data_IF_209310763299
#
_entry.id   IF_209310763299
#
_cell.length_a   1.000
_cell.length_b   1.000
_cell.length_c   1.000
_cell.angle_alpha   90.00
_cell.angle_beta   90.00
_cell.angle_gamma   90.00
#
_symmetry.space_group_name_H-M   'P 1'
#
loop_
_entity.id
_entity.type
_entity.pdbx_description
1 polymer ?
#
# COMPACT_ATOMS: atom_id res chain seq x y z
N UNK A 1 9.55 -9.58 -14.05
CA UNK A 1 9.64 -8.74 -12.39
C UNK A 1 9.67 -9.76 -11.58
N UNK A 2 10.26 -9.95 -10.14
CA UNK A 2 9.83 -11.08 -9.59
C UNK A 2 8.49 -9.97 -8.37
N UNK A 3 7.31 -10.39 -8.31
CA UNK A 3 6.79 -9.65 -7.48
C UNK A 3 6.79 -9.44 -6.04
N UNK A 4 7.98 -10.11 -5.26
CA UNK A 4 8.11 -9.93 -3.94
C UNK A 4 9.02 -8.99 -3.95
N UNK A 5 10.28 -9.13 -4.48
CA UNK A 5 11.82 -8.47 -4.83
C UNK A 5 11.40 -6.75 -5.65
N UNK A 6 10.63 -7.24 -6.40
CA UNK A 6 10.52 -6.17 -7.83
C UNK A 6 11.49 -5.52 -8.08
N UNK A 7 12.61 -6.90 -8.27
CA UNK A 7 13.64 -6.82 -9.32
C UNK A 7 13.55 -7.36 -10.63
N UNK A 8 13.66 -6.23 -11.55
CA UNK A 8 13.73 -7.22 -13.29
C UNK A 8 14.21 -8.11 -13.56
N UNK A 9 14.65 -8.49 -14.60
CA UNK A 9 15.67 -9.24 -15.15
C UNK A 9 16.53 -8.97 -15.39
N UNK A 10 17.16 -7.73 -15.46
CA UNK A 10 17.96 -6.83 -15.26
C UNK A 10 19.03 -7.00 -14.02
N UNK A 11 20.14 -7.09 -13.66
CA UNK A 11 20.87 -6.61 -12.37
C UNK A 11 21.19 -5.10 -12.15
N UNK A 12 20.70 -5.26 -10.58
CA UNK A 12 20.80 -4.15 -10.05
C UNK A 12 19.29 -2.94 -10.56
N UNK A 13 18.42 -3.46 -11.21
CA UNK A 13 17.17 -2.72 -12.08
C UNK A 13 15.98 -3.00 -11.26
N UNK A 14 15.11 -2.04 -10.76
CA UNK A 14 14.33 -2.35 -10.08
C UNK A 14 12.61 -1.72 -11.04
N UNK A 15 11.58 -2.21 -10.61
CA UNK A 15 10.27 -1.32 -11.11
C UNK A 15 9.25 -1.24 -9.92
N UNK A 16 8.61 -0.06 -9.89
CA UNK A 16 7.92 0.10 -9.19
C UNK A 16 6.71 0.76 -9.51
N UNK A 17 5.38 0.93 -8.83
CA UNK A 17 4.35 1.92 -8.93
C UNK A 17 3.59 1.13 -10.24
N UNK A 18 2.69 2.30 -11.01
CA UNK A 18 2.16 2.07 -11.63
C UNK A 18 3.01 1.32 -13.48
N UNK A 19 4.13 1.82 -13.44
CA UNK A 19 4.80 0.53 -14.45
C UNK A 19 5.11 -0.78 -14.45
N UNK A 20 4.57 -1.32 -12.59
CA UNK A 20 4.72 -2.90 -13.09
C UNK A 20 3.18 -3.42 -13.16
N UNK A 21 3.27 -4.67 -13.48
CA UNK A 21 2.40 -5.62 -13.67
C UNK A 21 2.53 -6.83 -12.90
N UNK A 22 1.74 -6.84 -11.55
CA UNK A 22 1.66 -7.72 -10.83
C UNK A 22 0.29 -8.47 -11.13
N UNK A 23 0.41 -10.04 -11.30
CA UNK A 23 -0.39 -10.87 -11.29
C UNK A 23 -0.96 -11.41 -10.44
N UNK A 24 -2.81 -11.56 -9.67
CA UNK A 24 -2.81 -12.25 -8.67
C UNK A 24 -3.68 -13.61 -8.90
N UNK A 25 -3.75 -14.19 -8.26
CA UNK A 25 -4.82 -15.27 -8.51
C UNK A 25 -6.40 -14.89 -8.68
N UNK A 26 -6.61 -15.49 -9.57
CA UNK A 26 -8.32 -14.99 -10.40
C UNK A 26 -9.62 -15.83 -8.90
N UNK A 27 -10.71 -14.63 -9.31
CA UNK A 27 -11.40 -14.69 -7.83
C UNK A 27 -12.44 -15.43 -8.38
N UNK A 28 -13.14 -15.12 -9.55
CA UNK A 28 -14.59 -15.58 -10.11
C UNK A 28 -14.27 -16.22 -11.43
N UNK A 29 -12.99 -16.21 -11.98
CA UNK A 29 -12.48 -17.21 -13.13
C UNK A 29 -10.99 -17.50 -12.88
N UNK A 30 -10.89 -18.81 -12.09
CA UNK A 30 -9.61 -19.18 -11.86
C UNK A 30 -8.39 -19.00 -12.86
N UNK A 31 -8.94 -19.28 -13.89
CA UNK A 31 -7.52 -19.75 -14.70
C UNK A 31 -7.37 -17.87 -15.78
N UNK A 32 -8.43 -17.22 -14.87
CA UNK A 32 -7.75 -15.57 -15.55
C UNK A 32 -7.17 -15.03 -14.36
N UNK A 33 -6.22 -14.16 -14.75
CA UNK A 33 -5.34 -13.46 -13.47
C UNK A 33 -5.94 -12.90 -13.64
N UNK A 34 -5.84 -11.86 -11.70
CA UNK A 34 -6.15 -10.34 -11.76
C UNK A 34 -5.21 -9.70 -11.44
N UNK A 35 -5.30 -8.24 -11.55
CA UNK A 35 -4.28 -7.58 -11.90
C UNK A 35 -4.29 -6.77 -10.25
N UNK A 36 -2.91 -6.87 -9.71
CA UNK A 36 -2.69 -5.90 -8.28
C UNK A 36 -3.32 -4.48 -9.08
N UNK A 37 -4.06 -3.96 -8.26
CA UNK A 37 -4.57 -2.29 -8.02
C UNK A 37 -3.26 -1.15 -8.31
N UNK A 38 -3.21 -0.52 -9.14
CA UNK A 38 -2.39 0.88 -9.03
C UNK A 38 -2.40 1.95 -8.52
N UNK A 39 -2.50 1.54 -7.22
CA UNK A 39 -2.66 2.38 -6.12
C UNK A 39 -1.30 3.39 -5.33
N UNK A 40 -1.03 4.30 -4.71
CA UNK A 40 -0.07 4.85 -4.12
C UNK A 40 0.42 3.91 -3.06
N UNK A 41 -0.48 3.75 -2.12
CA UNK A 41 -0.42 2.39 -0.98
C UNK A 41 1.15 1.78 -1.33
N UNK A 42 0.75 0.84 -2.73
CA UNK A 42 1.34 -0.22 -3.20
C UNK A 42 2.60 0.26 -3.63
N UNK A 43 2.57 1.25 -4.27
CA UNK A 43 3.61 2.20 -5.06
C UNK A 43 4.59 2.62 -3.97
N UNK A 44 4.38 2.99 -2.23
CA UNK A 44 4.75 2.89 -1.14
C UNK A 44 5.26 2.14 -0.98
N UNK A 45 4.44 0.91 -0.27
CA UNK A 45 5.52 -0.13 0.12
C UNK A 45 6.29 -1.16 -0.66
N UNK A 46 6.24 -0.56 -2.11
CA UNK A 46 7.03 -1.67 -3.17
C UNK A 46 8.76 -0.70 -2.80
N UNK A 47 8.31 0.89 -2.67
CA UNK A 47 9.33 1.77 -2.63
C UNK A 47 10.15 1.77 -1.19
N UNK A 48 9.26 1.36 -0.27
CA UNK A 48 9.86 0.84 1.00
C UNK A 48 10.73 -0.79 0.58
N UNK A 49 10.32 -2.03 0.39
CA UNK A 49 11.32 -2.97 -0.18
C UNK A 49 12.27 -2.71 -1.28
N UNK A 50 11.89 -1.75 -1.92
CA UNK A 50 13.45 -1.50 -2.77
C UNK A 50 14.16 -1.02 -2.46
N UNK A 51 14.15 0.46 -2.00
CA UNK A 51 15.02 1.20 -0.89
C UNK A 51 15.81 -0.02 0.47
N UNK A 52 14.98 -0.63 1.09
CA UNK A 52 15.70 -1.71 1.87
C UNK A 52 16.90 -3.01 1.25
N UNK A 53 16.25 -3.43 0.28
CA UNK A 53 16.84 -4.40 -0.57
C UNK A 53 18.27 -3.55 -1.43
N UNK A 54 17.88 -2.42 -2.05
CA UNK A 54 19.20 -1.38 -2.75
C UNK A 54 20.12 -1.35 -1.40
N UNK A 55 19.80 -1.18 0.26
CA UNK A 55 20.69 -0.48 0.92
C UNK A 55 21.53 -2.24 1.47
N UNK A 56 20.45 -2.99 1.67
CA UNK A 56 21.13 -4.47 2.22
C UNK A 56 22.40 -4.78 1.05
N UNK A 57 22.13 -4.46 0.03
CA UNK A 57 22.88 -4.70 -0.66
C UNK A 57 24.00 -4.26 -1.05
N UNK A 58 24.52 -3.10 -1.09
CA UNK A 58 25.25 -1.69 -0.91
C UNK A 58 25.86 -2.85 -0.10
N UNK A 59 25.92 -2.55 1.47
CA UNK A 59 26.31 -3.29 2.47
C UNK A 59 26.82 -4.63 2.73
N UNK A 60 26.72 -5.35 1.64
CA UNK A 60 27.34 -7.00 1.15
C UNK A 60 26.44 -7.31 2.70
N UNK A 61 25.26 -7.12 2.46
CA UNK A 61 23.91 -8.29 3.72
C UNK A 61 22.73 -8.61 3.23
N UNK A 62 22.23 -9.48 3.51
CA UNK A 62 21.28 -10.10 2.67
C UNK A 62 20.01 -9.75 2.21
N UNK A 63 19.77 -9.32 1.19
CA UNK A 63 18.57 -8.30 0.95
C UNK A 63 17.32 -9.35 0.62
N UNK A 64 16.49 -9.37 1.54
CA UNK A 64 15.17 -10.42 1.86
C UNK A 64 14.08 -10.04 1.80
N UNK A 65 14.10 -8.61 1.52
CA UNK A 65 12.55 -7.56 2.38
C UNK A 65 11.45 -8.06 0.92
N UNK A 66 10.42 -8.48 1.76
CA UNK A 66 9.79 -9.45 0.44
C UNK A 66 8.49 -7.74 0.39
N UNK A 67 7.73 -7.71 -0.89
CA UNK A 67 6.59 -6.96 -1.05
C UNK A 67 5.65 -8.26 -0.74
N UNK A 68 4.49 -7.26 0.50
CA UNK A 68 3.26 -8.35 1.04
C UNK A 68 2.00 -8.33 0.69
N UNK A 69 1.78 -7.34 -0.42
CA UNK A 69 0.66 -6.48 -1.29
C UNK A 69 -0.67 -6.56 -0.05
N UNK A 70 -0.36 -6.24 1.06
CA UNK A 70 -1.42 -5.41 1.64
C UNK A 70 -1.54 -3.92 1.63
N UNK A 71 -2.76 -3.19 1.59
CA UNK A 71 -3.71 -2.22 0.72
C UNK A 71 -4.33 -1.45 1.46
N UNK A 72 -4.45 -0.69 0.88
CA UNK A 72 -5.79 0.20 1.53
C UNK A 72 -6.05 1.12 0.83
N UNK A 73 -7.56 1.53 0.25
CA UNK A 73 -8.11 2.40 -0.45
C UNK A 73 -9.24 3.33 0.11
N UNK A 74 -9.42 4.22 0.01
CA UNK A 74 -10.48 5.47 1.03
C UNK A 74 -11.50 5.56 -0.41
N UNK A 75 -12.74 5.22 -0.57
CA UNK A 75 -13.85 5.37 -1.38
C UNK A 75 -14.49 6.61 -1.13
N UNK A 76 -14.29 7.58 -1.53
CA UNK A 76 -15.29 8.56 -1.74
C UNK A 76 -16.99 8.86 -1.78
N UNK A 77 -18.01 8.66 -1.08
CA UNK A 77 -19.18 8.88 -1.23
C UNK A 77 -20.13 10.09 -1.58
N UNK A 78 -18.92 10.88 -1.45
CA UNK A 78 -20.31 12.69 -1.03
C UNK A 78 -20.13 12.88 0.47
N UNK A 79 -20.96 13.85 0.00
CA UNK A 79 -21.54 14.19 1.50
C UNK A 79 -20.80 14.09 3.19
N UNK A 80 -19.37 14.17 2.70
CA UNK A 80 -18.42 13.87 4.04
C UNK A 80 -18.64 12.54 4.23
N UNK A 81 -18.63 10.97 3.28
CA UNK A 81 -18.70 9.98 3.49
C UNK A 81 -17.73 9.25 2.77
N UNK A 82 -17.45 8.07 3.07
CA UNK A 82 -16.13 7.36 2.81
C UNK A 82 -16.56 5.89 2.92
N UNK A 83 -15.95 5.18 2.11
CA UNK A 83 -15.58 3.91 2.72
C UNK A 83 -14.48 3.59 2.48
N UNK A 84 -13.69 2.73 3.45
CA UNK A 84 -12.58 2.06 3.70
C UNK A 84 -12.39 0.94 3.10
N UNK A 85 -11.38 0.45 2.39
CA UNK A 85 -11.39 -1.01 1.87
C UNK A 85 -9.69 -1.23 2.24
N UNK A 86 -9.72 -2.43 3.13
CA UNK A 86 -8.47 -2.83 3.44
C UNK A 86 -7.98 -4.43 3.23
N UNK A 87 -7.28 -5.12 2.66
CA UNK A 87 -6.73 -6.40 2.51
C UNK A 87 -5.12 -6.87 2.27
N UNK A 88 -5.11 -8.32 2.12
CA UNK A 88 -4.04 -8.67 1.51
C UNK A 88 -4.50 -9.18 0.08
N UNK A 89 -3.40 -8.77 -0.85
CA UNK A 89 -3.79 -9.04 -2.23
C UNK A 89 -2.96 -10.34 -3.12
N UNK A 90 -2.33 -11.02 -2.00
CA UNK A 90 -1.46 -11.77 -2.22
C UNK A 90 -2.24 -13.20 -1.70
N UNK A 91 -3.39 -12.68 -0.74
CA UNK A 91 -4.12 -14.11 -0.17
C UNK A 91 -4.52 -14.77 -0.61
N UNK A 92 -4.40 -16.50 -0.32
CA UNK A 92 -5.07 -17.76 -1.72
C UNK A 92 -5.97 -18.00 -0.80
N UNK A 93 -7.37 -18.17 -1.41
CA UNK A 93 -7.27 -18.96 -3.32
C UNK A 93 -7.07 -17.53 -3.84
N UNK A 94 -7.54 -16.45 -3.26
CA UNK A 94 -8.02 -15.27 -3.97
C UNK A 94 -7.60 -13.75 -2.77
N UNK A 95 -7.58 -13.13 -3.23
CA UNK A 95 -7.17 -11.70 -2.49
C UNK A 95 -7.87 -11.49 -1.32
N UNK A 96 -8.70 -11.31 -0.22
CA UNK A 96 -8.83 -11.25 0.82
C UNK A 96 -9.05 -9.61 0.97
N UNK A 97 -10.26 -8.86 0.51
CA UNK A 97 -10.16 -7.67 0.85
C UNK A 97 -11.38 -7.46 1.35
N UNK A 98 -11.51 -6.56 2.32
CA UNK A 98 -12.67 -6.19 2.90
C UNK A 98 -13.23 -4.75 3.03
N UNK A 99 -14.34 -4.14 2.70
CA UNK A 99 -15.07 -2.80 2.75
C UNK A 99 -15.95 -2.53 3.84
N UNK A 100 -14.91 -1.41 4.73
CA UNK A 100 -15.76 -1.22 5.88
C UNK A 100 -17.20 -0.16 5.22
N UNK A 101 -18.31 -0.19 6.13
CA UNK A 101 -19.27 0.59 5.97
C UNK A 101 -18.83 2.52 5.96
N UNK A 102 -19.81 2.29 5.07
CA UNK A 102 -19.47 4.25 4.88
C UNK A 102 -19.93 4.67 5.83
N UNK A 103 -18.66 5.64 6.21
CA UNK A 103 -19.12 6.55 7.47
C UNK A 103 -18.22 8.15 7.48
N UNK A 104 -18.73 8.67 8.31
CA UNK A 104 -17.62 10.10 8.32
C UNK A 104 -16.46 10.26 8.85
N UNK A 105 -15.67 8.96 10.02
CA UNK A 105 -14.88 8.96 10.08
C UNK A 105 -13.97 8.46 9.00
N UNK A 106 -14.17 7.70 8.35
CA UNK A 106 -13.36 7.44 7.26
C UNK A 106 -13.49 8.43 6.25
N UNK A 107 -14.16 9.16 5.85
CA UNK A 107 -14.26 10.52 4.79
C UNK A 107 -12.81 11.72 5.92
N UNK A 108 -12.87 12.10 7.11
CA UNK A 108 -12.72 12.45 8.23
C UNK A 108 -10.46 12.11 8.06
N UNK A 109 -10.58 10.29 8.05
CA UNK A 109 -9.26 10.19 7.72
C UNK A 109 -8.63 10.04 6.09
N UNK A 110 -9.24 9.75 5.35
CA UNK A 110 -8.74 10.22 3.79
C UNK A 110 -8.61 11.91 3.76
N UNK A 111 -9.27 12.86 4.43
CA UNK A 111 -8.94 14.12 4.66
C UNK A 111 -7.39 14.69 5.36
N UNK A 112 -7.13 13.72 6.38
CA UNK A 112 -5.96 14.12 7.51
C UNK A 112 -5.15 13.31 6.26
N UNK A 113 -5.25 12.42 5.58
CA UNK A 113 -4.32 11.37 4.96
C UNK A 113 -3.86 12.29 3.88
N UNK A 114 -4.89 13.23 3.20
CA UNK A 114 -4.28 13.86 2.20
C UNK A 114 -3.43 15.23 2.53
N UNK A 115 -4.14 15.82 3.69
CA UNK A 115 -2.96 16.45 4.35
C UNK A 115 -2.34 16.80 4.92
N UNK A 116 -1.80 15.72 5.17
CA UNK A 116 -0.32 14.53 5.47
C UNK A 116 0.23 14.88 4.20
N UNK A 117 0.08 14.35 3.19
CA UNK A 117 0.70 13.85 2.48
C UNK A 117 1.04 15.13 1.57
N UNK A 118 0.25 15.99 1.15
CA UNK A 118 0.54 17.48 0.89
C UNK A 118 1.12 18.40 1.72
N UNK A 119 1.40 18.02 2.88
CA UNK A 119 1.82 18.87 3.78
C UNK A 119 3.70 19.03 3.25
N UNK A 120 4.09 20.07 3.65
CA UNK A 120 5.51 20.50 3.13
C UNK A 120 6.45 19.79 4.64
N UNK A 121 7.79 19.18 4.69
CA UNK A 121 8.57 18.85 5.94
C UNK A 121 8.50 19.47 6.73
N UNK A 122 8.41 19.14 8.17
CA UNK A 122 8.35 19.78 9.40
C UNK A 122 7.30 19.42 10.04
N UNK A 123 6.87 20.36 11.34
CA UNK A 123 5.95 20.42 12.12
C UNK A 123 4.71 20.03 12.05
N UNK A 124 4.09 20.60 10.91
CA UNK A 124 2.59 19.96 10.86
C UNK A 124 2.36 18.46 10.09
N UNK A 125 3.74 17.91 9.45
CA UNK A 125 3.64 16.47 8.59
C UNK A 125 3.79 15.91 9.79
N UNK A 126 4.61 16.22 10.44
CA UNK A 126 4.54 15.05 11.63
C UNK A 126 3.39 14.91 12.40
N UNK A 127 2.98 16.12 12.85
CA UNK A 127 1.54 16.00 13.60
C UNK A 127 0.76 15.50 12.60
N UNK A 128 0.20 15.48 11.79
CA UNK A 128 -0.92 14.43 10.80
C UNK A 128 -0.29 13.25 10.64
N UNK A 129 1.01 13.23 10.72
CA UNK A 129 1.53 11.63 10.46
C UNK A 129 1.36 10.91 12.14
N UNK A 130 1.64 11.63 13.34
CA UNK A 130 1.43 10.66 14.73
C UNK A 130 0.02 10.91 14.69
N UNK A 131 -1.12 11.40 14.15
CA UNK A 131 -2.24 11.74 14.23
C UNK A 131 -2.93 10.54 13.25
N UNK A 132 -2.54 10.29 12.39
CA UNK A 132 -3.12 9.33 11.69
C UNK A 132 -2.63 7.52 11.81
N UNK A 133 -1.33 7.77 12.53
CA UNK A 133 -0.65 6.46 12.74
C UNK A 133 -1.40 5.95 14.11
N UNK A 134 -1.97 6.68 15.11
CA UNK A 134 -2.68 6.51 16.16
C UNK A 134 -3.96 6.57 16.36
N UNK A 135 -4.56 6.78 15.09
CA UNK A 135 -5.98 6.40 14.53
C UNK A 135 -5.75 5.20 13.69
N UNK A 136 -5.26 5.14 13.09
CA UNK A 136 -4.70 3.97 12.51
C UNK A 136 -5.06 2.22 13.92
N UNK A 137 -3.86 2.74 14.42
CA UNK A 137 -3.99 1.90 15.34
C UNK A 137 -4.82 1.45 16.86
N UNK A 138 -5.69 2.48 16.57
CA UNK A 138 -7.56 2.74 17.27
C UNK A 138 -8.28 1.42 16.43
N UNK A 139 -8.18 1.86 14.81
CA UNK A 139 -9.57 1.34 14.15
C UNK A 139 -8.72 -0.44 13.93
N UNK A 140 -7.66 -0.66 13.91
CA UNK A 140 -7.30 -1.98 14.02
C UNK A 140 -6.20 -2.44 12.49
N UNK A 141 -6.13 -0.90 11.91
CA UNK A 141 -5.69 -0.78 10.47
C UNK A 141 -4.12 -0.48 10.84
N UNK A 142 -3.50 -1.35 10.28
CA UNK A 142 -1.62 -1.47 10.30
C UNK A 142 -1.71 -0.11 9.38
N UNK A 143 -1.57 1.02 9.03
CA UNK A 143 -1.06 2.88 8.15
C UNK A 143 0.61 2.63 8.55
N UNK A 144 1.01 1.82 6.95
CA UNK A 144 2.25 2.57 7.40
C UNK A 144 2.55 4.07 6.73
N UNK A 145 3.20 5.04 7.03
CA UNK A 145 3.36 6.31 6.46
C UNK A 145 4.80 6.96 6.85
#
# INVERSE_FOLDING_TARGET
MNPASLQTKYENVFAIGDITSIPLPGRWIPDKPMMLPKAGVFSHLQADVVAKNIVKKIRGENADEKFCADGYCMLEAGEDLAGFAYGDFFGVPHPKVSLKKIGKKWHIGKVLFEKWWLSPFGFKKVFYKIFLQSGGKLTGIPIKL
#
